data_IF_028681421421
#
_entry.id   IF_028681421421
#
_cell.length_a   1.000
_cell.length_b   1.000
_cell.length_c   1.000
_cell.angle_alpha   90.00
_cell.angle_beta   90.00
_cell.angle_gamma   90.00
#
_symmetry.space_group_name_H-M   'P 1'
#
loop_
_entity.id
_entity.type
_entity.pdbx_description
1 polymer ?
#
# COMPACT_ATOMS: atom_id res chain seq x y z
N UNK A 1 16.18 -16.96 -14.69
CA UNK A 1 15.14 -16.48 -13.33
C UNK A 1 16.20 -16.19 -12.83
N UNK A 2 16.30 -15.04 -11.84
CA UNK A 2 17.21 -14.86 -10.88
C UNK A 2 16.99 -15.12 -9.75
N UNK A 3 17.92 -16.07 -8.89
CA UNK A 3 16.97 -16.89 -7.95
C UNK A 3 17.77 -15.68 -6.88
N UNK A 4 17.19 -16.15 -5.13
CA UNK A 4 16.90 -15.36 -3.94
C UNK A 4 18.86 -15.20 -3.84
N UNK A 5 19.51 -16.31 -4.05
CA UNK A 5 21.27 -16.32 -3.74
C UNK A 5 21.61 -15.08 -4.94
N UNK A 6 21.27 -14.51 -6.16
CA UNK A 6 21.88 -13.57 -7.06
C UNK A 6 21.28 -12.29 -6.41
N UNK A 7 20.37 -12.11 -5.43
CA UNK A 7 19.91 -10.93 -5.33
C UNK A 7 20.82 -10.12 -4.21
N UNK A 8 20.85 -9.01 -4.04
CA UNK A 8 21.72 -7.91 -3.61
C UNK A 8 21.80 -8.27 -1.75
N UNK A 9 22.86 -8.27 -1.21
CA UNK A 9 22.88 -8.89 0.07
C UNK A 9 21.57 -7.69 1.54
N UNK A 10 21.22 -6.26 0.60
CA UNK A 10 20.31 -5.76 1.21
C UNK A 10 18.89 -6.17 1.44
N UNK A 11 19.07 -6.78 0.23
CA UNK A 11 17.40 -7.59 -0.13
C UNK A 11 17.44 -8.82 0.95
N UNK A 12 18.48 -9.50 0.84
CA UNK A 12 18.47 -11.43 0.95
C UNK A 12 18.44 -10.69 2.83
N UNK A 13 19.01 -9.48 3.04
CA UNK A 13 18.52 -9.08 5.02
C UNK A 13 17.65 -8.98 5.45
N UNK A 14 17.15 -7.97 4.34
CA UNK A 14 15.33 -7.84 4.59
C UNK A 14 14.68 -8.91 4.64
N UNK A 15 14.87 -10.05 3.25
CA UNK A 15 13.73 -10.84 3.80
C UNK A 15 14.40 -12.10 4.98
N UNK A 16 15.30 -12.02 5.66
CA UNK A 16 15.41 -12.80 6.43
C UNK A 16 15.33 -12.25 8.22
N UNK A 17 14.90 -10.58 7.94
CA UNK A 17 14.16 -9.95 8.99
C UNK A 17 12.74 -10.78 9.44
N UNK A 18 12.79 -11.11 11.02
CA UNK A 18 12.14 -12.43 11.62
C UNK A 18 10.53 -11.03 11.23
N UNK A 19 9.43 -11.97 10.96
CA UNK A 19 7.96 -11.22 10.80
C UNK A 19 7.00 -12.21 11.70
N UNK A 20 6.36 -12.02 12.41
CA UNK A 20 5.03 -12.31 12.60
C UNK A 20 4.05 -12.32 11.51
N UNK A 21 3.39 -13.78 11.18
CA UNK A 21 1.93 -13.40 10.63
C UNK A 21 0.57 -14.39 11.28
N UNK A 22 -0.64 -13.35 11.16
CA UNK A 22 -1.16 -13.01 11.96
C UNK A 22 -2.23 -12.51 11.09
N UNK A 23 -3.51 -12.72 12.08
CA UNK A 23 -5.19 -12.38 11.66
C UNK A 23 -6.08 -11.67 12.80
N UNK A 24 -7.00 -10.39 11.88
CA UNK A 24 -7.64 -9.87 13.31
C UNK A 24 -9.19 -10.09 12.73
N UNK A 25 -10.08 -10.44 13.24
CA UNK A 25 -11.59 -10.43 12.56
C UNK A 25 -12.23 -8.82 12.55
N UNK A 26 -12.59 -8.45 11.15
CA UNK A 26 -13.22 -7.33 11.10
C UNK A 26 -14.63 -7.23 10.65
N UNK A 27 -15.44 -7.51 10.96
CA UNK A 27 -17.29 -7.28 10.91
C UNK A 27 -17.31 -8.94 10.23
N UNK A 28 -16.51 -10.15 10.76
CA UNK A 28 -16.89 -11.66 10.25
C UNK A 28 -15.45 -11.54 9.22
N UNK A 29 -14.76 -10.91 9.03
CA UNK A 29 -13.78 -10.97 7.76
C UNK A 29 -12.48 -11.13 8.84
N UNK A 30 -11.55 -12.34 8.51
CA UNK A 30 -10.41 -12.30 8.99
C UNK A 30 -9.28 -11.92 7.56
N UNK A 31 -8.78 -10.73 8.39
CA UNK A 31 -7.82 -9.66 8.15
C UNK A 31 -6.06 -9.96 8.15
N UNK A 32 -6.22 -10.51 7.15
CA UNK A 32 -4.53 -11.42 7.55
C UNK A 32 -3.15 -10.25 7.05
N UNK A 33 -2.29 -9.75 8.18
CA UNK A 33 -1.29 -8.77 8.14
C UNK A 33 0.27 -9.73 8.44
N UNK A 34 1.10 -8.87 8.43
CA UNK A 34 2.51 -9.38 8.89
C UNK A 34 3.05 -8.41 9.54
N UNK A 35 3.76 -8.41 10.56
CA UNK A 35 4.72 -7.51 11.50
C UNK A 35 6.19 -8.24 11.60
N UNK A 36 6.78 -6.47 11.95
CA UNK A 36 8.39 -6.51 12.16
C UNK A 36 8.62 -5.69 13.26
N UNK A 37 9.46 -6.07 13.85
CA UNK A 37 10.05 -4.83 15.03
C UNK A 37 8.99 -5.09 16.19
N UNK A 38 9.75 -4.49 17.28
CA UNK A 38 9.40 -5.12 18.86
C UNK A 38 8.16 -4.54 18.84
N UNK A 39 7.26 -5.04 19.59
CA UNK A 39 5.64 -4.70 20.31
C UNK A 39 6.16 -3.57 20.75
N UNK A 40 5.16 -2.72 21.11
CA UNK A 40 5.11 -0.97 22.14
C UNK A 40 6.51 -0.32 21.49
N UNK A 41 6.44 -0.25 20.11
CA UNK A 41 7.23 0.91 19.21
C UNK A 41 6.27 1.85 18.73
N UNK A 42 6.53 3.41 18.38
CA UNK A 42 6.24 3.33 17.52
C UNK A 42 5.40 2.76 16.03
N UNK A 43 4.29 3.42 15.60
CA UNK A 43 3.20 2.03 14.58
C UNK A 43 3.81 2.94 13.07
N UNK A 44 3.71 1.61 12.28
CA UNK A 44 3.83 1.95 10.90
C UNK A 44 3.15 0.88 9.76
N UNK A 45 1.87 1.34 9.50
CA UNK A 45 0.88 0.44 8.84
C UNK A 45 1.15 0.80 7.47
N UNK A 46 1.54 -0.32 6.62
CA UNK A 46 1.59 -0.59 5.06
C UNK A 46 0.41 -1.16 4.07
N UNK A 47 -0.33 -0.12 3.50
CA UNK A 47 -1.38 -0.65 2.94
C UNK A 47 -1.04 -0.66 1.47
N UNK A 48 -1.40 -1.87 0.46
CA UNK A 48 -0.95 -1.91 -0.50
C UNK A 48 -2.07 -1.41 -1.77
N UNK A 49 -1.13 -1.51 -2.98
CA UNK A 49 -2.44 -1.06 -4.12
C UNK A 49 -3.36 -2.07 -4.81
N UNK A 50 -4.24 -1.91 -5.89
CA UNK A 50 -5.33 -3.07 -6.31
C UNK A 50 -4.44 -4.05 -6.62
N UNK A 51 -5.02 -5.10 -6.01
CA UNK A 51 -5.07 -6.56 -6.34
C UNK A 51 -3.34 -7.04 -6.05
N UNK A 52 -2.24 -6.15 -4.89
CA UNK A 52 -1.49 -6.79 -4.58
C UNK A 52 -1.41 -7.19 -3.14
N UNK A 53 -0.61 -7.24 -2.59
CA UNK A 53 -0.63 -8.22 -0.73
C UNK A 53 0.45 -7.57 0.24
N UNK A 54 0.23 -8.26 0.96
CA UNK A 54 0.97 -7.00 2.54
C UNK A 54 2.79 -7.74 1.70
N UNK A 55 2.90 -8.94 1.51
CA UNK A 55 4.64 -9.37 0.84
C UNK A 55 4.90 -8.63 -0.42
N UNK A 56 4.48 -7.45 -1.12
CA UNK A 56 5.16 -6.39 -1.57
C UNK A 56 5.94 -5.27 -0.59
N UNK A 57 5.07 -5.42 0.73
CA UNK A 57 6.52 -4.53 1.30
C UNK A 57 7.14 -5.15 2.12
N UNK A 58 7.50 -6.82 2.40
CA UNK A 58 8.63 -7.19 3.33
C UNK A 58 10.06 -6.77 3.03
N UNK A 59 10.57 -6.12 1.93
CA UNK A 59 11.51 -5.70 1.81
C UNK A 59 11.94 -4.26 2.02
N UNK A 60 10.89 -3.52 2.14
CA UNK A 60 11.01 -2.11 2.28
C UNK A 60 10.50 -1.76 4.14
N UNK A 61 9.24 -2.85 4.50
CA UNK A 61 8.96 -3.01 5.98
C UNK A 61 10.04 -3.26 6.82
N UNK A 62 10.70 -4.39 6.66
CA UNK A 62 11.84 -4.88 7.09
C UNK A 62 13.21 -3.50 8.30
N UNK A 63 13.19 -2.83 6.81
CA UNK A 63 14.25 -1.37 6.38
C UNK A 63 13.77 -0.90 8.17
N UNK A 64 12.50 -0.74 8.48
CA UNK A 64 12.26 -0.05 9.71
C UNK A 64 11.97 -0.72 10.95
N UNK A 65 12.30 -2.10 11.22
CA UNK A 65 12.15 -2.83 12.26
C UNK A 65 13.20 -2.69 13.38
N UNK A 66 14.05 -1.94 13.24
CA UNK A 66 15.01 -1.49 14.19
C UNK A 66 14.71 -0.20 15.34
N UNK A 67 13.35 0.43 14.54
CA UNK A 67 12.76 1.62 15.11
C UNK A 67 11.48 1.74 15.90
N UNK A 68 10.65 0.91 14.65
CA UNK A 68 8.97 0.92 14.77
C UNK A 68 8.31 -0.24 14.79
N UNK A 69 7.19 -0.39 15.41
CA UNK A 69 6.77 -1.82 14.88
C UNK A 69 5.70 -1.59 14.18
N UNK A 70 5.69 -2.90 12.65
CA UNK A 70 4.82 -2.36 11.59
C UNK A 70 4.08 -3.34 11.60
N UNK A 71 2.98 -2.98 10.45
CA UNK A 71 1.99 -4.06 10.14
C UNK A 71 2.00 -3.51 8.74
N UNK A 72 2.39 -5.03 8.25
CA UNK A 72 1.27 -4.83 6.71
C UNK A 72 0.59 -5.58 6.13
N UNK A 73 -0.67 -5.37 6.03
CA UNK A 73 -2.06 -5.88 6.12
C UNK A 73 -2.46 -6.41 4.51
N UNK A 74 -3.08 -7.35 4.27
CA UNK A 74 -3.83 -7.96 3.41
C UNK A 74 -5.12 -6.92 3.48
N UNK A 75 -5.93 -6.15 2.62
CA UNK A 75 -7.06 -5.49 2.66
C UNK A 75 -8.09 -6.46 2.00
N UNK A 76 -9.27 -6.78 2.55
CA UNK A 76 -10.40 -7.61 2.36
C UNK A 76 -10.13 -7.99 0.91
N UNK A 77 -10.67 -9.07 0.49
CA UNK A 77 -10.51 -9.25 -1.31
C UNK A 77 -8.92 -9.36 -1.83
N UNK A 78 -7.89 -9.17 -0.81
CA UNK A 78 -6.66 -9.39 -1.15
C UNK A 78 -6.21 -10.46 -0.50
N UNK A 79 -4.51 -10.80 -1.08
CA UNK A 79 -3.64 -11.61 -0.47
C UNK A 79 -4.31 -13.14 0.29
N UNK A 80 -4.58 -13.01 1.56
CA UNK A 80 -4.57 -14.17 2.23
C UNK A 80 -5.45 -13.84 3.24
N UNK A 81 -6.93 -12.57 3.03
CA UNK A 81 -7.65 -12.14 3.90
C UNK A 81 -8.88 -12.47 3.42
N UNK A 82 -9.87 -12.79 3.70
CA UNK A 82 -10.76 -13.50 3.83
C UNK A 82 -11.49 -12.14 2.85
N UNK A 83 -12.44 -12.69 1.28
CA UNK A 83 -13.35 -11.96 1.00
C UNK A 83 -14.91 -10.89 1.16
N UNK A 84 -15.17 -9.84 0.71
CA UNK A 84 -16.77 -9.64 1.11
C UNK A 84 -17.61 -10.09 0.17
N UNK A 85 -19.11 -9.84 0.27
CA UNK A 85 -19.93 -9.31 -0.80
C UNK A 85 -19.64 -7.90 -0.96
N UNK A 86 -19.38 -7.25 -0.52
CA UNK A 86 -19.01 -5.85 -0.83
C UNK A 86 -17.43 -5.06 -0.66
N UNK A 87 -16.83 -4.35 -0.85
CA UNK A 87 -15.75 -3.30 -0.89
C UNK A 87 -15.88 -2.08 -0.70
N UNK A 88 -15.49 -1.77 0.43
CA UNK A 88 -15.51 0.00 0.06
C UNK A 88 -14.28 0.79 1.16
N UNK A 89 -14.09 1.96 1.14
CA UNK A 89 -12.93 2.52 1.05
C UNK A 89 -13.28 2.70 2.80
N UNK A 90 -14.43 2.95 3.37
CA UNK A 90 -15.12 2.58 5.05
C UNK A 90 -14.63 1.31 5.40
N UNK A 91 -14.66 -0.03 4.68
CA UNK A 91 -14.66 -0.80 5.07
C UNK A 91 -13.15 -1.33 5.39
N UNK A 92 -12.60 -0.54 4.25
CA UNK A 92 -10.88 -0.85 4.22
C UNK A 92 -10.06 0.30 4.88
N UNK A 93 -10.72 1.26 5.60
CA UNK A 93 -10.70 2.09 6.54
C UNK A 93 -10.72 1.35 7.92
N UNK A 94 -11.58 0.48 8.46
CA UNK A 94 -12.01 -0.17 9.84
C UNK A 94 -10.75 -1.04 9.65
N UNK A 95 -10.56 -1.69 8.74
CA UNK A 95 -9.54 -3.00 8.41
C UNK A 95 -8.42 -2.45 9.07
N UNK A 96 -7.78 -1.33 8.59
CA UNK A 96 -6.42 -0.11 8.30
C UNK A 96 -6.52 -0.02 10.16
N UNK A 97 -7.57 0.07 10.72
CA UNK A 97 -7.26 0.65 12.19
C UNK A 97 -7.73 -0.37 13.25
N UNK A 98 -7.97 -1.91 12.87
CA UNK A 98 -8.17 -3.05 13.60
C UNK A 98 -7.03 -3.91 13.83
N UNK A 99 -6.04 -3.68 12.57
CA UNK A 99 -5.12 -4.16 12.57
C UNK A 99 -4.01 -3.56 13.14
N UNK A 100 -4.24 -1.90 13.29
CA UNK A 100 -3.04 -0.84 14.17
C UNK A 100 -3.48 -0.98 15.53
N UNK A 101 -4.54 -1.52 15.81
CA UNK A 101 -5.03 -2.16 17.29
C UNK A 101 -4.72 -3.38 17.65
N UNK A 102 -4.45 -4.30 16.82
CA UNK A 102 -4.06 -5.72 17.19
C UNK A 102 -2.48 -5.79 17.00
N UNK A 103 -1.58 -4.58 16.38
CA UNK A 103 -0.12 -5.07 16.05
C UNK A 103 0.38 -4.76 17.00
N UNK A 104 -0.07 -4.07 18.32
CA UNK A 104 0.84 -3.37 19.32
C UNK A 104 1.82 -2.63 19.58
N UNK A 105 1.37 -1.88 19.00
CA UNK A 105 1.91 -0.15 18.69
C UNK A 105 1.51 0.72 19.62
N UNK A 106 2.78 1.59 19.75
CA UNK A 106 2.49 2.40 20.65
C UNK A 106 2.26 3.99 20.26
N UNK A 107 0.62 3.93 20.55
CA UNK A 107 0.11 5.41 20.09
C UNK A 107 -0.54 4.91 18.61
N UNK A 108 -1.32 5.92 17.95
CA UNK A 108 -1.16 6.08 16.61
C UNK A 108 -0.29 6.09 15.96
N UNK A 109 -0.89 4.92 14.78
CA UNK A 109 0.88 5.00 13.70
C UNK A 109 0.60 5.82 12.82
N UNK A 110 1.50 5.58 12.06
CA UNK A 110 2.04 6.54 10.78
C UNK A 110 1.41 5.38 9.33
N UNK A 111 0.35 5.61 9.04
CA UNK A 111 -0.17 4.87 7.16
C UNK A 111 0.84 5.32 6.41
N UNK A 112 0.89 4.23 5.23
CA UNK A 112 1.82 4.34 4.63
C UNK A 112 1.10 3.61 3.29
N UNK A 113 0.34 4.44 2.21
CA UNK A 113 -0.66 3.70 1.37
C UNK A 113 -0.22 3.47 -0.22
N UNK A 114 0.23 3.01 -0.79
CA UNK A 114 0.59 2.76 -2.14
C UNK A 114 -0.62 2.92 -3.58
N UNK A 115 -0.87 3.19 -4.04
CA UNK A 115 -2.37 3.54 -5.47
C UNK A 115 -3.21 3.12 -4.62
N UNK A 116 -4.29 2.46 -4.65
CA UNK A 116 -5.39 2.11 -4.07
C UNK A 116 -5.45 2.38 -2.64
N UNK A 117 -4.28 1.77 -2.03
CA UNK A 117 -3.76 1.88 -0.04
C UNK A 117 -3.85 3.21 0.31
N UNK A 118 -3.52 4.33 -1.19
CA UNK A 118 -3.21 5.64 -0.58
C UNK A 118 -4.68 6.02 -0.52
N UNK A 119 -5.44 6.03 -1.07
CA UNK A 119 -6.89 6.51 -0.79
C UNK A 119 -7.64 6.09 -0.03
N UNK A 120 -7.66 4.59 0.83
CA UNK A 120 -7.58 4.27 2.25
C UNK A 120 -6.81 5.23 3.04
N UNK A 121 -5.02 5.21 2.85
CA UNK A 121 -5.21 6.06 3.96
C UNK A 121 -5.37 7.33 4.16
N UNK A 122 -6.32 8.65 3.23
CA UNK A 122 -6.70 9.27 2.93
C UNK A 122 -8.10 9.53 3.61
N UNK A 123 -8.45 8.05 3.26
CA UNK A 123 -9.89 7.86 4.07
C UNK A 123 -9.70 7.53 5.51
N UNK A 124 -8.68 6.93 5.83
CA UNK A 124 -8.84 6.81 7.15
C UNK A 124 -8.09 8.40 7.51
N UNK A 125 -7.63 8.81 7.04
CA UNK A 125 -7.03 10.36 7.54
C UNK A 125 -8.29 11.08 8.13
N UNK A 126 -9.56 11.05 6.89
CA UNK A 126 -10.14 12.12 6.78
C UNK A 126 -11.24 11.64 7.74
N UNK A 127 -11.29 10.17 7.74
CA UNK A 127 -12.70 9.73 8.72
C UNK A 127 -12.43 9.73 10.35
N UNK A 128 -10.78 9.37 10.36
CA UNK A 128 -10.24 8.76 11.62
C UNK A 128 -9.18 9.70 12.35
N UNK A 129 -9.26 11.10 11.81
CA UNK A 129 -7.49 11.65 12.12
C UNK A 129 -6.99 11.99 13.53
N UNK A 130 -7.70 11.20 14.67
CA UNK A 130 -7.33 11.21 16.09
C UNK A 130 -6.56 9.56 15.80
N UNK A 131 -6.78 8.50 15.18
CA UNK A 131 -6.22 7.34 15.10
C UNK A 131 -4.74 7.37 14.16
N UNK A 132 -4.70 8.22 13.57
CA UNK A 132 -3.30 8.42 12.98
C UNK A 132 -2.55 9.48 13.21
N UNK A 133 -0.96 9.38 13.42
CA UNK A 133 -0.11 9.91 14.04
C UNK A 133 0.53 11.09 12.28
N UNK A 134 0.10 10.38 11.21
CA UNK A 134 0.23 11.15 10.17
C UNK A 134 -0.41 9.59 9.21
N UNK A 135 -0.37 10.27 7.20
CA UNK A 135 -0.34 9.62 6.25
C UNK A 135 0.37 9.97 5.17
N UNK A 136 1.17 8.75 5.05
CA UNK A 136 2.32 9.00 3.27
C UNK A 136 1.40 8.29 2.32
N UNK A 137 1.04 9.15 1.10
CA UNK A 137 0.48 8.88 0.29
C UNK A 137 1.54 8.33 -0.90
N UNK A 138 1.60 7.28 -1.42
CA UNK A 138 2.63 6.76 -2.70
C UNK A 138 1.82 6.48 -3.68
N UNK A 139 1.99 7.43 -4.85
CA UNK A 139 1.40 7.44 -6.19
C UNK A 139 0.11 7.16 -6.24
N UNK A 140 -0.61 7.77 -5.73
CA UNK A 140 -2.24 7.74 -5.44
C UNK A 140 -2.93 8.75 -6.37
N UNK A 141 -3.29 9.07 -7.54
CA UNK A 141 -3.79 10.31 -8.02
C UNK A 141 -5.37 10.38 -7.37
N UNK A 142 -5.40 11.71 -7.34
CA UNK A 142 -6.50 11.98 -6.30
C UNK A 142 -6.79 13.16 -7.68
N UNK A 143 -8.03 12.81 -8.11
CA UNK A 143 -8.37 13.83 -9.27
C UNK A 143 -10.07 14.21 -8.98
N UNK A 144 -10.06 15.65 -9.52
CA UNK A 144 -11.67 15.69 -10.11
C UNK A 144 -12.09 14.97 -10.79
N UNK A 145 -13.01 13.70 -10.35
CA UNK A 145 -13.59 13.04 -11.58
C UNK A 145 -14.80 13.90 -12.03
N UNK A 146 -14.86 13.63 -13.71
CA UNK A 146 -15.74 13.99 -14.59
C UNK A 146 -16.69 12.75 -14.47
N UNK A 147 -18.28 12.40 -13.98
CA UNK A 147 -18.92 11.81 -14.07
C UNK A 147 -18.91 11.06 -15.42
N UNK A 148 -18.88 11.82 -15.97
CA UNK A 148 -19.23 11.47 -17.70
C UNK A 148 -17.72 10.43 -18.24
N UNK A 149 -16.49 10.40 -17.25
CA UNK A 149 -15.22 9.70 -18.31
C UNK A 149 -15.12 8.56 -17.38
N UNK A 150 -15.55 7.99 -16.62
CA UNK A 150 -15.57 7.02 -15.61
C UNK A 150 -16.41 5.42 -15.87
N UNK A 151 -16.49 5.44 -17.63
CA UNK A 151 -17.24 4.24 -18.11
C UNK A 151 -16.24 3.02 -18.45
N UNK A 152 -14.50 2.86 -18.59
CA UNK A 152 -13.59 2.49 -19.07
C UNK A 152 -12.79 1.33 -18.32
N UNK A 153 -13.09 1.35 -17.11
CA UNK A 153 -12.18 0.73 -15.97
C UNK A 153 -12.54 -0.30 -15.52
N UNK A 154 -13.76 -0.84 -15.74
CA UNK A 154 -14.67 -2.21 -15.17
C UNK A 154 -14.22 -3.32 -15.81
N UNK A 155 -13.21 -3.47 -17.28
CA UNK A 155 -13.46 -4.67 -17.89
C UNK A 155 -12.07 -5.29 -18.13
N UNK A 156 -11.09 -4.30 -17.23
CA UNK A 156 -9.89 -5.21 -17.31
C UNK A 156 -9.76 -6.30 -16.16
N UNK A 157 -10.38 -6.29 -15.25
CA UNK A 157 -10.34 -7.05 -14.06
C UNK A 157 -11.46 -8.30 -14.10
N UNK A 158 -11.51 -9.13 -15.13
CA UNK A 158 -12.36 -10.51 -15.40
C UNK A 158 -11.68 -11.58 -13.96
N UNK A 159 -12.59 -12.47 -13.93
CA UNK A 159 -12.47 -13.58 -13.08
C UNK A 159 -10.75 -13.81 -13.02
N UNK A 160 -9.72 -13.99 -12.09
CA UNK A 160 -8.79 -14.37 -12.34
C UNK A 160 -8.30 -16.33 -13.05
N UNK A 161 -7.68 -15.81 -14.08
CA UNK A 161 -7.38 -17.47 -14.49
C UNK A 161 -6.74 -18.36 -13.49
N UNK A 162 -7.33 -19.71 -13.96
CA UNK A 162 -6.87 -20.78 -13.37
C UNK A 162 -5.34 -21.39 -14.29
N UNK A 163 -4.38 -21.37 -13.66
CA UNK A 163 -3.30 -22.03 -14.33
C UNK A 163 -2.56 -23.63 -13.99
N UNK A 164 -2.27 -24.08 -14.75
CA UNK A 164 -1.97 -25.90 -14.28
C UNK A 164 -0.89 -26.21 -13.33
N UNK A 165 0.22 -24.76 -12.89
CA UNK A 165 0.61 -24.86 -12.10
C UNK A 165 1.40 -23.61 -11.86
N UNK A 166 2.42 -23.39 -10.84
CA UNK A 166 2.75 -21.79 -10.19
C UNK A 166 3.76 -21.46 -11.52
N UNK A 167 4.54 -22.46 -11.87
CA UNK A 167 5.46 -21.63 -12.67
C UNK A 167 5.17 -21.00 -14.15
N UNK A 168 3.85 -21.88 -14.51
CA UNK A 168 2.83 -21.16 -15.61
C UNK A 168 2.23 -19.92 -15.20
N UNK A 169 1.84 -19.63 -13.98
CA UNK A 169 1.35 -18.38 -13.53
C UNK A 169 2.15 -17.24 -13.54
N UNK A 170 3.64 -17.32 -12.75
CA UNK A 170 4.66 -16.55 -12.80
C UNK A 170 5.15 -15.83 -13.85
N UNK A 171 5.56 -16.60 -15.02
CA UNK A 171 5.47 -16.28 -16.01
C UNK A 171 4.55 -15.25 -16.83
N UNK A 172 3.03 -15.43 -16.29
CA UNK A 172 2.28 -14.74 -17.21
C UNK A 172 1.92 -13.40 -15.66
N UNK A 173 2.80 -13.24 -14.44
CA UNK A 173 2.58 -12.43 -14.00
C UNK A 173 2.90 -10.86 -14.56
N UNK A 174 2.13 -9.87 -14.34
CA UNK A 174 2.67 -8.48 -14.69
C UNK A 174 1.64 -7.42 -13.32
N UNK A 175 2.24 -6.54 -13.52
CA UNK A 175 1.99 -4.95 -12.86
C UNK A 175 0.64 -4.54 -13.66
N UNK A 176 -0.23 -4.10 -12.68
CA UNK A 176 -1.22 -3.23 -13.55
C UNK A 176 -1.23 -1.37 -12.44
N UNK A 177 -0.97 -0.47 -13.19
CA UNK A 177 -0.29 -0.68 -14.70
C UNK A 177 0.85 -1.32 -15.15
N UNK A 178 1.22 -1.58 -16.51
CA UNK A 178 2.38 -2.24 -16.58
C UNK A 178 3.46 -1.24 -16.34
N UNK A 179 4.50 -1.85 -15.83
CA UNK A 179 5.83 -0.99 -15.90
C UNK A 179 6.97 -2.14 -16.43
N UNK A 180 7.91 -1.19 -17.42
CA UNK A 180 9.24 -1.72 -17.82
C UNK A 180 10.41 -1.70 -16.77
N UNK A 181 10.21 -1.25 -16.23
CA UNK A 181 11.46 -1.28 -15.46
C UNK A 181 11.69 -1.57 -13.28
N UNK A 182 11.94 -2.93 -13.31
CA UNK A 182 11.96 -3.00 -11.70
C UNK A 182 12.97 -4.03 -11.65
N UNK A 183 13.24 -4.39 -10.45
CA UNK A 183 14.09 -5.36 -9.94
C UNK A 183 13.89 -6.92 -10.38
N UNK A 184 14.23 -7.25 -10.45
CA UNK A 184 13.52 -8.83 -10.83
C UNK A 184 13.86 -10.13 -9.89
N UNK A 185 14.45 -10.18 -9.03
CA UNK A 185 14.31 -10.89 -7.59
C UNK A 185 13.25 -10.33 -6.97
N UNK A 186 13.13 -9.10 -7.11
CA UNK A 186 11.57 -8.52 -6.49
C UNK A 186 10.22 -9.06 -6.95
N UNK A 187 10.46 -8.84 -8.27
CA UNK A 187 9.23 -9.11 -8.95
C UNK A 187 8.99 -10.63 -9.21
N UNK A 188 9.95 -11.62 -9.05
CA UNK A 188 9.88 -12.42 -8.94
C UNK A 188 9.05 -13.00 -7.57
N UNK A 189 9.88 -12.53 -6.74
CA UNK A 189 9.24 -12.86 -5.16
C UNK A 189 7.71 -12.58 -5.01
N UNK A 190 7.66 -11.15 -5.09
CA UNK A 190 5.81 -11.13 -5.29
C UNK A 190 5.22 -11.66 -6.21
N UNK A 191 5.49 -12.49 -7.44
CA UNK A 191 4.79 -12.97 -8.25
C UNK A 191 4.50 -14.42 -7.69
N UNK A 192 5.81 -15.03 -6.85
CA UNK A 192 5.46 -16.06 -6.07
C UNK A 192 4.29 -16.26 -5.13
N UNK A 193 4.28 -15.28 -4.17
CA UNK A 193 3.67 -14.90 -3.12
C UNK A 193 2.66 -14.73 -3.60
N UNK A 194 2.30 -14.38 -4.65
CA UNK A 194 0.86 -13.67 -5.61
C UNK A 194 -0.09 -15.02 -5.63
N UNK A 195 -0.16 -16.03 -5.94
CA UNK A 195 -0.48 -17.22 -6.26
C UNK A 195 -1.10 -18.34 -4.85
N UNK A 196 -2.66 -18.17 -5.25
CA UNK A 196 -3.13 -19.16 -4.50
C UNK A 196 -3.18 -20.66 -4.67
N UNK A 197 -3.67 -21.98 -4.21
CA UNK A 197 -4.42 -23.09 -4.38
C UNK A 197 -5.80 -22.71 -5.30
N UNK A 198 -6.18 -23.22 -5.93
CA UNK A 198 -7.44 -23.44 -5.97
C UNK A 198 -8.11 -24.74 -7.14
N UNK A 199 -9.57 -24.86 -7.34
CA UNK A 199 -9.42 -26.26 -8.43
C UNK A 199 -9.00 -26.07 -9.39
N UNK A 200 -7.75 -27.14 -9.94
CA UNK A 200 -7.74 -26.89 -11.41
C UNK A 200 -6.09 -26.79 -11.25
N UNK A 201 -5.88 -26.39 -10.01
CA UNK A 201 -4.16 -25.55 -10.38
C UNK A 201 -3.72 -24.71 -9.42
N UNK A 202 -3.32 -23.27 -9.64
CA UNK A 202 -3.53 -22.14 -8.73
C UNK A 202 -3.88 -20.82 -9.85
N UNK A 203 -3.91 -19.83 -9.10
CA UNK A 203 -5.06 -18.20 -9.23
C UNK A 203 -4.19 -17.54 -8.16
N UNK A 204 -4.44 -15.94 -9.23
CA UNK A 204 -4.04 -14.87 -8.29
C UNK A 204 -5.01 -14.75 -6.52
N UNK A 205 -4.37 -14.14 -5.72
CA UNK A 205 -4.41 -13.93 -4.70
C UNK A 205 -5.60 -12.38 -4.15
N UNK A 206 -6.94 -12.26 -5.52
CA UNK A 206 -7.48 -10.78 -5.45
C UNK A 206 -8.37 -11.34 -5.92
N UNK A 207 -9.85 -10.50 -5.39
CA UNK A 207 -11.61 -10.90 -6.06
C UNK A 207 -11.21 -9.99 -6.60
N UNK A 208 -11.86 -10.19 -8.06
CA UNK A 208 -12.35 -9.34 -8.84
C UNK A 208 -13.10 -8.21 -8.82
N UNK A 209 -14.25 -8.17 -7.76
CA UNK A 209 -15.06 -7.69 -7.49
C UNK A 209 -14.24 -6.19 -6.11
N UNK A 210 -12.87 -6.14 -6.52
CA UNK A 210 -12.29 -4.88 -5.67
C UNK A 210 -12.09 -3.39 -6.36
N UNK A 211 -12.31 -3.81 -7.09
CA UNK A 211 -12.54 -2.81 -8.26
C UNK A 211 -13.81 -1.60 -7.71
N UNK A 212 -13.95 -0.95 -6.90
CA UNK A 212 -15.36 -0.35 -6.87
C UNK A 212 -15.56 1.15 -7.60
N UNK A 213 -16.67 1.68 -7.51
CA UNK A 213 -16.78 2.43 -8.52
C UNK A 213 -16.61 3.76 -7.74
N UNK A 214 -16.37 3.95 -6.15
CA UNK A 214 -16.33 4.96 -4.96
C UNK A 214 -14.54 5.90 -5.14
N UNK A 215 -13.91 5.58 -6.15
CA UNK A 215 -12.90 6.26 -5.97
C UNK A 215 -13.23 7.96 -6.40
N UNK A 216 -14.43 8.15 -6.82
CA UNK A 216 -15.22 9.34 -7.28
C UNK A 216 -15.02 10.44 -6.18
N UNK A 217 -14.78 10.19 -5.16
CA UNK A 217 -15.18 10.75 -3.64
C UNK A 217 -13.77 11.17 -2.81
N UNK A 218 -12.72 10.37 -3.59
CA UNK A 218 -11.74 10.92 -3.13
C UNK A 218 -10.93 12.16 -2.85
N UNK A 219 -11.16 12.83 -3.67
CA UNK A 219 -11.23 14.86 -3.73
C UNK A 219 -12.16 15.41 -2.86
N UNK A 220 -12.86 14.73 -2.18
CA UNK A 220 -13.93 15.68 -1.08
C UNK A 220 -12.97 14.88 0.27
N UNK A 221 -12.34 14.12 0.06
CA UNK A 221 -11.37 13.54 1.37
C UNK A 221 -10.31 14.64 1.94
N UNK A 222 -9.62 15.14 0.73
CA UNK A 222 -8.33 16.17 1.12
C UNK A 222 -8.41 17.43 1.80
N UNK A 223 -9.83 18.02 2.06
CA UNK A 223 -9.82 18.96 2.37
C UNK A 223 -10.49 18.68 4.23
N UNK A 224 -10.86 17.63 4.50
CA UNK A 224 -11.25 17.31 5.92
C UNK A 224 -10.29 16.67 6.34
N UNK A 225 -9.19 16.13 5.97
CA UNK A 225 -7.75 15.63 6.77
C UNK A 225 -7.25 17.05 7.81
N UNK A 226 -6.82 16.61 8.53
CA UNK A 226 -6.39 17.67 9.94
C UNK A 226 -4.68 17.30 10.26
N UNK A 227 -4.58 15.94 9.86
CA UNK A 227 -3.42 15.27 10.71
C UNK A 227 -2.13 15.44 9.34
N UNK A 228 -1.29 15.20 9.66
CA UNK A 228 0.11 15.35 8.74
C UNK A 228 -0.12 14.07 7.19
N UNK A 229 0.11 14.97 6.09
CA UNK A 229 0.06 13.98 5.27
C UNK A 229 1.45 14.19 4.62
N UNK A 230 1.92 13.01 4.07
CA UNK A 230 3.31 13.68 2.96
C UNK A 230 2.91 13.01 1.67
N UNK A 231 3.11 13.83 0.70
CA UNK A 231 2.63 13.05 -0.96
C UNK A 231 3.90 12.19 -1.62
N UNK A 232 4.08 11.22 -1.88
CA UNK A 232 5.35 10.77 -2.72
C UNK A 232 4.60 10.58 -4.21
N UNK A 233 5.28 10.95 -5.33
CA UNK A 233 5.10 10.83 -6.60
C UNK A 233 6.26 10.33 -7.14
N UNK A 234 6.05 9.05 -8.33
CA UNK A 234 6.98 8.33 -8.85
C UNK A 234 7.18 9.18 -10.15
N UNK A 235 8.31 9.72 -10.82
CA UNK A 235 8.58 10.65 -11.75
C UNK A 235 8.01 9.73 -13.29
N UNK A 236 7.86 8.73 -13.32
CA UNK A 236 7.19 8.38 -14.45
C UNK A 236 5.87 7.53 -13.80
N UNK A 237 5.33 7.58 -12.65
CA UNK A 237 4.06 7.21 -12.29
C UNK A 237 2.62 7.61 -12.46
N UNK A 238 1.56 7.82 -11.73
CA UNK A 238 0.24 8.18 -12.53
C UNK A 238 -0.41 9.60 -11.47
N UNK A 239 0.54 10.02 -10.28
CA UNK A 239 0.67 11.40 -10.06
C UNK A 239 1.43 12.01 -10.99
N UNK A 240 0.78 12.43 -11.80
CA UNK A 240 1.84 13.88 -12.75
C UNK A 240 2.25 15.50 -11.83
N UNK A 241 2.76 15.97 -12.08
CA UNK A 241 3.16 17.51 -11.71
C UNK A 241 1.82 17.92 -11.35
N UNK A 242 0.67 17.91 -12.34
CA UNK A 242 -0.47 18.74 -12.30
C UNK A 242 -1.22 18.06 -10.76
N UNK A 243 -1.40 16.84 -11.02
CA UNK A 243 -2.00 16.08 -9.71
C UNK A 243 -1.44 15.83 -8.75
N UNK A 244 -0.48 16.42 -8.42
CA UNK A 244 0.45 16.25 -7.03
C UNK A 244 0.11 17.85 -6.43
N UNK A 245 0.57 18.94 -7.50
CA UNK A 245 0.21 20.28 -7.42
C UNK A 245 -1.38 20.35 -6.78
N UNK A 246 -2.62 20.30 -7.58
CA UNK A 246 -3.93 19.50 -7.23
C UNK A 246 -4.02 19.37 -5.56
N UNK A 247 -3.52 17.71 -5.44
CA UNK A 247 -3.50 17.40 -4.20
C UNK A 247 -2.56 18.32 -3.30
N UNK A 248 -1.72 18.81 -3.30
CA UNK A 248 -0.79 19.75 -1.87
C UNK A 248 -2.04 21.00 -2.24
N UNK A 249 -2.35 21.77 -3.18
CA UNK A 249 -3.60 22.62 -2.75
C UNK A 249 -4.84 22.42 -2.16
N UNK A 250 -5.35 21.10 -2.57
CA UNK A 250 -6.60 20.80 -1.00
C UNK A 250 -6.03 20.47 -0.12
N UNK A 251 -4.85 20.00 -0.02
CA UNK A 251 -4.19 19.91 1.65
C UNK A 251 -3.43 21.41 2.30
N UNK A 252 -4.28 22.22 1.34
CA UNK A 252 -3.80 23.41 2.25
C UNK A 252 -2.23 23.85 1.96
N UNK A 253 -1.54 23.30 0.90
CA UNK A 253 0.00 23.83 0.82
C UNK A 253 0.37 23.34 2.35
N UNK A 254 0.57 22.45 3.15
CA UNK A 254 1.35 22.01 4.58
C UNK A 254 1.94 20.56 3.97
N UNK A 255 1.49 19.76 2.86
CA UNK A 255 1.80 18.35 2.60
C UNK A 255 3.03 18.70 2.07
N UNK A 256 4.22 17.90 2.75
CA UNK A 256 5.92 18.02 1.66
C UNK A 256 5.02 16.96 0.78
N UNK A 257 6.05 17.07 -0.68
CA UNK A 257 5.43 16.57 -1.99
C UNK A 257 6.68 16.05 -2.37
N UNK A 258 7.63 14.61 -2.51
CA UNK A 258 8.61 14.26 -2.32
C UNK A 258 8.27 13.35 -3.73
N UNK A 259 9.05 13.70 -4.89
CA UNK A 259 9.66 13.03 -6.17
C UNK A 259 10.32 12.11 -6.01
N UNK A 260 10.01 10.82 -6.27
CA UNK A 260 10.82 9.39 -6.45
C UNK A 260 11.35 9.56 -7.93
N UNK A 261 13.09 10.17 -7.78
CA UNK A 261 12.79 10.07 -9.65
C UNK A 261 13.51 8.62 -9.98
N UNK A 262 13.02 7.97 -11.80
CA UNK A 262 13.50 7.42 -12.33
C UNK A 262 12.25 6.12 -12.06
N UNK A 263 11.14 6.37 -10.78
CA UNK A 263 10.56 5.66 -10.28
C UNK A 263 9.42 5.58 -11.34
N UNK A 264 8.80 4.27 -11.74
CA UNK A 264 7.00 3.82 -12.03
C UNK A 264 6.19 4.19 -10.86
N UNK A 265 5.00 3.31 -11.57
CA UNK A 265 3.93 3.86 -10.70
C UNK A 265 3.89 2.29 -9.34
N UNK A 266 4.98 1.58 -9.41
CA UNK A 266 5.26 0.59 -8.30
C UNK A 266 6.77 0.83 -7.56
N UNK A 267 6.47 1.89 -7.22
CA UNK A 267 8.02 2.43 -6.13
C UNK A 267 8.72 1.44 -5.74
N UNK A 268 8.33 0.35 -4.76
CA UNK A 268 8.81 -0.42 -3.92
C UNK A 268 9.20 -1.64 -4.96
N UNK A 269 8.87 -1.57 -6.33
CA UNK A 269 9.40 -2.87 -7.29
C UNK A 269 10.43 -2.44 -8.00
N UNK A 270 11.29 -0.92 -8.38
CA UNK A 270 11.95 -0.29 -9.15
C UNK A 270 12.85 0.60 -8.62
N UNK A 271 12.32 1.33 -7.34
CA UNK A 271 13.13 2.22 -6.72
C UNK A 271 13.16 1.85 -5.41
N UNK A 272 13.32 0.44 -4.55
CA UNK A 272 12.68 0.54 -3.02
C UNK A 272 13.72 1.32 -2.10
N UNK A 273 15.08 1.19 -3.04
CA UNK A 273 15.91 1.89 -1.34
C UNK A 273 15.76 3.79 -1.44
N UNK A 274 15.68 4.11 -2.65
CA UNK A 274 15.00 5.68 -2.93
C UNK A 274 13.92 5.95 -1.92
N UNK A 275 12.70 4.72 -2.18
CA UNK A 275 11.59 4.67 -1.04
C UNK A 275 11.60 4.73 0.14
N UNK A 276 12.60 3.83 0.50
CA UNK A 276 13.30 3.58 2.16
C UNK A 276 13.47 4.77 2.30
N UNK A 277 14.61 5.94 1.47
CA UNK A 277 15.31 6.66 1.58
C UNK A 277 14.35 8.41 2.44
N UNK A 278 13.41 8.59 1.33
CA UNK A 278 12.32 8.87 1.30
C UNK A 278 11.28 9.15 2.70
N UNK A 279 11.18 8.09 2.82
CA UNK A 279 10.28 7.68 3.97
C UNK A 279 11.21 8.18 5.20
N UNK A 280 12.13 7.40 5.37
CA UNK A 280 13.19 8.39 6.30
C UNK A 280 13.86 9.55 6.87
N UNK A 281 13.42 10.38 5.49
CA UNK A 281 13.64 11.54 5.85
C UNK A 281 12.17 11.75 6.54
N UNK A 282 10.85 11.46 5.58
CA UNK A 282 9.67 11.97 6.48
C UNK A 282 9.34 11.81 7.85
N UNK A 283 9.48 10.40 8.22
CA UNK A 283 9.40 9.98 9.24
C UNK A 283 10.63 10.41 10.20
N UNK A 284 12.01 11.02 10.33
CA UNK A 284 12.89 11.32 10.96
C UNK A 284 11.76 13.42 11.09
N UNK A 285 11.79 13.95 10.01
CA UNK A 285 11.15 15.11 10.34
C UNK A 285 10.16 14.86 11.34
N UNK A 286 8.76 13.94 11.02
CA UNK A 286 8.15 14.08 11.88
C UNK A 286 8.29 13.73 13.40
N UNK A 287 9.26 13.37 13.58
CA UNK A 287 9.33 12.60 15.69
C UNK A 287 10.12 14.04 15.58
N UNK A 288 10.75 15.39 15.11
CA UNK A 288 11.33 16.30 15.45
C UNK A 288 10.93 17.77 15.25
N UNK A 289 9.60 17.37 14.96
CA UNK A 289 8.62 18.60 14.31
C UNK A 289 7.11 18.51 15.05
N UNK A 290 6.43 20.19 15.16
CA UNK A 290 5.44 19.94 15.38
C UNK A 290 4.14 19.86 14.45
N UNK A 291 3.37 19.30 15.03
CA UNK A 291 2.82 19.45 13.67
C UNK A 291 1.87 20.93 13.52
N UNK A 292 2.03 20.89 12.35
CA UNK A 292 1.42 22.20 11.58
C UNK A 292 -0.43 21.80 11.51
N UNK A 293 -1.13 22.25 12.68
CA UNK A 293 -2.55 21.60 12.60
C UNK A 293 -3.08 23.13 11.80
N UNK A 294 -3.95 22.31 10.94
CA UNK A 294 -5.52 23.59 10.36
C UNK A 294 -6.09 24.10 11.60
N UNK A 295 -6.16 25.06 11.90
CA UNK A 295 -7.18 26.14 12.35
C UNK A 295 -8.54 26.21 11.72
#
# INVERSE_FOLDING_TARGET
>A
MTTRQDAPAWYRHALDVPHGDSTVDVDGAAIHYLTWGEPGRPGLVFVHGGAAHAHWWTHVAAQFAGNYRIAALDLSGHGDSDRRDRYSLEKWTDEVIAVADAADMAGPPIVIGHSMGGFVTLATAAGHPDRLAGGIVIDSPVVRVDPEMDTGRRDNFRDPKVYPDAATAIARFRTIPAQDHYEEFIMADVAARSLRVCEGGVTWKFDPGIFIPERAAADDLLPRITCRIALFRAQHGLVTADIGAYMYEQLGRVAPVVEIPLAGHHVMLDQPLLLVTALRTILADWEHSVPFLRS
#
